data_IF_914776270951
#
_entry.id   IF_914776270951
#
_cell.length_a   1.000
_cell.length_b   1.000
_cell.length_c   1.000
_cell.angle_alpha   90.00
_cell.angle_beta   90.00
_cell.angle_gamma   90.00
#
_symmetry.space_group_name_H-M   'P 1'
#
loop_
_entity.id
_entity.type
_entity.pdbx_description
1 polymer ?
#
# COMPACT_ATOMS: atom_id res chain seq x y z
N UNK A 1 -23.70 -18.99 33.87
CA UNK A 1 -22.25 -18.52 33.92
C UNK A 1 -21.77 -20.15 33.15
N UNK A 2 -20.99 -19.88 31.94
CA UNK A 2 -20.54 -21.07 31.62
C UNK A 2 -20.38 -21.71 30.19
N UNK A 3 -20.72 -20.59 29.20
CA UNK A 3 -21.07 -20.52 27.79
C UNK A 3 -19.74 -19.73 27.31
N UNK A 4 -19.17 -18.60 27.93
CA UNK A 4 -18.06 -17.92 27.33
C UNK A 4 -16.74 -18.20 27.56
N UNK A 5 -16.39 -19.30 28.53
CA UNK A 5 -14.87 -20.03 28.96
C UNK A 5 -14.78 -20.93 27.81
N UNK A 6 -15.79 -21.56 26.77
CA UNK A 6 -15.35 -22.59 26.01
C UNK A 6 -15.22 -22.29 25.00
N UNK A 7 -15.49 -20.95 24.68
CA UNK A 7 -15.35 -20.65 23.05
C UNK A 7 -13.82 -19.76 23.03
N UNK A 8 -13.02 -19.61 24.18
CA UNK A 8 -11.72 -18.96 24.04
C UNK A 8 -10.57 -20.36 24.33
N UNK A 9 -11.06 -21.62 24.66
CA UNK A 9 -10.10 -22.79 24.47
C UNK A 9 -9.99 -23.01 23.26
N UNK A 10 -11.10 -22.65 22.19
CA UNK A 10 -11.01 -23.66 20.83
C UNK A 10 -10.82 -22.48 19.92
N UNK A 11 -10.41 -21.04 19.94
CA UNK A 11 -9.56 -20.31 19.22
C UNK A 11 -8.59 -19.92 20.11
N UNK A 12 -7.74 -20.81 20.87
CA UNK A 12 -6.25 -20.34 21.14
C UNK A 12 -6.08 -21.40 20.58
N UNK A 13 -6.92 -22.90 20.64
CA UNK A 13 -6.27 -24.21 19.97
C UNK A 13 -5.94 -24.13 18.24
N UNK A 14 -7.11 -23.25 17.77
CA UNK A 14 -6.87 -23.09 16.26
C UNK A 14 -5.89 -22.17 16.03
N UNK A 15 -5.45 -21.06 16.63
CA UNK A 15 -4.31 -19.89 16.52
C UNK A 15 -3.04 -20.52 17.04
N UNK A 16 -2.69 -21.48 17.81
CA UNK A 16 -1.74 -22.57 18.11
C UNK A 16 -1.29 -23.27 16.76
N UNK A 17 -2.50 -23.98 16.12
CA UNK A 17 -2.14 -24.91 15.63
C UNK A 17 -1.45 -24.08 14.02
N UNK A 18 -1.82 -22.94 13.94
CA UNK A 18 -1.92 -22.23 12.59
C UNK A 18 -0.42 -21.66 12.60
N UNK A 19 -0.07 -21.78 13.79
CA UNK A 19 1.07 -21.18 14.11
C UNK A 19 2.57 -22.12 13.78
N UNK A 20 2.20 -23.45 14.76
CA UNK A 20 3.18 -24.88 14.58
C UNK A 20 2.70 -24.46 12.99
N UNK A 21 2.41 -24.84 12.07
CA UNK A 21 1.77 -25.01 10.46
C UNK A 21 2.54 -23.92 10.02
N UNK A 22 2.61 -22.19 10.34
CA UNK A 22 3.76 -21.48 9.93
C UNK A 22 4.94 -21.85 9.94
N UNK A 23 5.77 -22.42 11.27
CA UNK A 23 7.18 -22.32 11.46
C UNK A 23 7.69 -24.13 10.96
N UNK A 24 6.75 -24.57 10.70
CA UNK A 24 6.93 -26.00 9.99
C UNK A 24 6.81 -25.52 8.61
N UNK A 25 5.93 -24.60 7.89
CA UNK A 25 6.88 -24.79 5.99
C UNK A 25 8.14 -23.52 5.96
N UNK A 26 8.33 -22.92 7.05
CA UNK A 26 9.88 -22.37 6.76
C UNK A 26 11.17 -22.83 7.34
N UNK A 27 10.84 -24.04 7.88
CA UNK A 27 11.98 -24.84 7.89
C UNK A 27 12.64 -25.77 6.87
N UNK A 28 12.52 -25.58 5.64
CA UNK A 28 12.66 -26.61 4.56
C UNK A 28 13.75 -25.78 3.46
N UNK A 29 13.77 -24.06 3.79
CA UNK A 29 14.48 -23.67 3.30
C UNK A 29 16.25 -23.40 4.41
N UNK A 30 16.50 -23.91 4.69
CA UNK A 30 17.93 -23.66 5.21
C UNK A 30 19.09 -25.71 5.08
N UNK A 31 19.68 -25.39 3.51
CA UNK A 31 21.02 -25.96 3.85
C UNK A 31 21.27 -25.42 2.18
N UNK A 32 22.36 -24.63 1.95
CA UNK A 32 23.11 -24.74 0.90
C UNK A 32 24.40 -23.52 1.85
N UNK A 33 24.86 -23.64 2.62
CA UNK A 33 25.97 -23.21 3.36
C UNK A 33 27.33 -23.36 1.83
N UNK A 34 27.78 -22.07 1.62
CA UNK A 34 28.78 -21.51 0.51
C UNK A 34 30.12 -22.28 1.24
N UNK A 35 30.56 -23.46 0.16
CA UNK A 35 32.28 -23.99 -0.33
C UNK A 35 32.54 -22.63 -0.78
N UNK A 36 33.47 -22.06 -0.10
CA UNK A 36 34.62 -20.90 -0.84
C UNK A 36 35.21 -22.05 -1.97
N UNK A 37 35.62 -21.62 -3.00
CA UNK A 37 36.87 -22.02 -3.99
C UNK A 37 36.93 -20.92 -4.72
N UNK A 38 39.04 -20.62 -5.22
CA UNK A 38 39.21 -19.33 -5.04
C UNK A 38 39.42 -18.84 -6.83
N UNK A 39 39.79 -17.39 -6.38
CA UNK A 39 39.82 -16.54 -7.31
C UNK A 39 40.77 -17.16 -8.88
N UNK A 40 39.97 -16.87 -9.79
CA UNK A 40 41.25 -16.77 -11.56
C UNK A 40 39.95 -16.91 -12.60
N UNK A 41 40.45 -15.56 -14.03
CA UNK A 41 40.03 -15.67 -15.08
C UNK A 41 38.32 -16.08 -15.64
N UNK A 42 38.04 -15.33 -16.58
CA UNK A 42 37.79 -14.06 -17.00
C UNK A 42 36.64 -14.10 -17.74
N UNK A 43 35.78 -12.80 -18.05
CA UNK A 43 34.93 -12.21 -18.97
C UNK A 43 33.59 -13.60 -19.24
N UNK A 44 32.59 -13.04 -18.12
CA UNK A 44 31.23 -13.41 -18.47
C UNK A 44 30.76 -12.68 -19.69
N UNK A 45 30.29 -13.47 -20.73
CA UNK A 45 29.22 -13.09 -21.54
C UNK A 45 27.96 -13.53 -21.41
N UNK A 46 26.99 -13.08 -21.43
CA UNK A 46 25.57 -13.41 -20.91
C UNK A 46 25.62 -14.71 -20.41
N UNK A 47 24.78 -15.37 -19.69
CA UNK A 47 24.82 -16.52 -19.67
C UNK A 47 23.76 -17.40 -20.26
N UNK A 48 24.05 -18.28 -21.04
CA UNK A 48 22.91 -19.02 -21.75
C UNK A 48 22.39 -20.25 -20.90
N UNK A 49 20.80 -19.67 -20.90
CA UNK A 49 19.97 -20.53 -21.01
C UNK A 49 20.09 -22.15 -20.15
N UNK A 50 19.88 -22.31 -18.62
CA UNK A 50 20.26 -23.44 -17.92
C UNK A 50 19.23 -24.91 -18.81
N UNK A 51 19.77 -25.69 -19.29
CA UNK A 51 19.46 -26.93 -20.42
C UNK A 51 18.69 -27.96 -19.73
N UNK A 52 18.28 -27.93 -18.17
CA UNK A 52 17.50 -28.76 -18.19
C UNK A 52 15.98 -28.67 -17.17
N UNK A 53 15.98 -27.11 -17.47
CA UNK A 53 14.47 -26.85 -16.64
C UNK A 53 13.01 -27.62 -17.92
N UNK A 54 12.73 -28.56 -17.03
CA UNK A 54 11.62 -29.07 -18.12
C UNK A 54 10.16 -27.84 -18.60
N UNK A 55 10.16 -27.88 -19.81
CA UNK A 55 9.32 -26.65 -19.95
C UNK A 55 8.29 -26.95 -19.75
N UNK A 56 7.43 -27.59 -18.76
CA UNK A 56 6.29 -27.32 -17.79
C UNK A 56 6.42 -26.47 -16.74
N UNK A 57 7.64 -27.33 -15.80
CA UNK A 57 7.93 -26.31 -14.37
C UNK A 57 8.49 -24.91 -15.25
N UNK A 58 8.65 -24.66 -16.43
CA UNK A 58 8.99 -23.06 -16.43
C UNK A 58 8.15 -22.46 -16.61
N UNK A 59 7.38 -23.15 -17.15
CA UNK A 59 5.67 -22.58 -17.63
C UNK A 59 5.20 -22.14 -16.19
N UNK A 60 4.79 -23.00 -15.56
CA UNK A 60 4.06 -22.78 -14.16
C UNK A 60 4.46 -21.78 -13.65
N UNK A 61 5.87 -21.48 -13.34
CA UNK A 61 6.42 -20.31 -12.59
C UNK A 61 6.41 -19.38 -13.32
N UNK A 62 6.34 -19.20 -14.19
CA UNK A 62 6.32 -17.84 -15.05
C UNK A 62 4.66 -17.46 -15.31
N UNK A 63 3.51 -18.32 -14.93
CA UNK A 63 2.78 -18.12 -14.81
C UNK A 63 2.25 -17.61 -13.40
N UNK A 64 2.70 -18.18 -12.92
CA UNK A 64 2.53 -17.77 -11.09
C UNK A 64 3.19 -16.45 -11.28
N UNK A 65 4.59 -15.62 -11.68
CA UNK A 65 5.11 -15.00 -11.36
C UNK A 65 4.01 -13.29 -12.10
N UNK A 66 3.70 -14.08 -13.24
CA UNK A 66 2.62 -13.38 -14.09
C UNK A 66 1.94 -12.69 -13.65
N UNK A 67 0.86 -13.44 -12.93
CA UNK A 67 -0.47 -13.28 -12.11
C UNK A 67 -0.27 -12.43 -10.83
N UNK A 68 1.10 -12.77 -10.13
CA UNK A 68 1.46 -11.93 -8.72
C UNK A 68 1.50 -10.46 -9.34
N UNK A 69 2.18 -10.46 -10.39
CA UNK A 69 2.55 -8.91 -11.44
C UNK A 69 1.39 -8.42 -11.77
N UNK A 70 0.40 -8.66 -12.62
CA UNK A 70 -0.72 -8.49 -12.92
C UNK A 70 -1.81 -7.92 -11.89
N UNK A 71 -1.78 -8.62 -10.22
CA UNK A 71 -2.36 -8.61 -9.06
C UNK A 71 -1.97 -6.56 -9.07
N UNK A 72 -0.74 -6.61 -8.32
CA UNK A 72 -0.29 -5.48 -7.55
C UNK A 72 -0.66 -4.12 -9.13
N UNK A 73 -0.58 -4.37 -10.44
CA UNK A 73 -0.29 -3.49 -11.53
C UNK A 73 -1.71 -3.02 -11.63
N UNK A 74 -2.89 -3.86 -10.98
CA UNK A 74 -4.16 -4.19 -11.35
C UNK A 74 -4.75 -2.48 -11.12
N UNK A 75 -4.87 -1.96 -9.84
CA UNK A 75 -5.31 -0.82 -9.34
C UNK A 75 -4.56 0.70 -10.11
N UNK A 76 -3.27 0.19 -9.40
CA UNK A 76 -2.95 1.42 -10.06
C UNK A 76 -2.84 2.10 -11.36
N UNK A 77 -2.96 1.00 -12.43
CA UNK A 77 -2.93 1.17 -13.62
C UNK A 77 -5.15 1.45 -14.09
N UNK A 78 -5.61 0.81 -13.48
CA UNK A 78 -7.24 1.45 -13.58
C UNK A 78 -7.43 3.37 -12.99
N UNK A 79 -6.64 3.30 -11.96
CA UNK A 79 -6.70 4.82 -11.45
C UNK A 79 -6.21 5.43 -12.08
N UNK A 80 -5.10 5.45 -12.82
CA UNK A 80 -3.92 6.37 -13.51
C UNK A 80 -4.39 6.30 -15.02
N UNK A 81 -5.39 5.65 -14.98
CA UNK A 81 -6.25 6.06 -16.52
C UNK A 81 -5.59 4.42 -17.77
N UNK A 82 -4.76 3.91 -17.30
CA UNK A 82 -4.00 3.10 -18.05
C UNK A 82 -4.49 1.67 -18.55
N UNK A 83 -6.25 2.14 -18.50
CA UNK A 83 -7.16 0.89 -18.75
C UNK A 83 -6.82 -0.04 -20.01
N UNK A 84 -6.17 0.86 -21.05
CA UNK A 84 -5.68 0.01 -21.82
C UNK A 84 -4.73 -1.01 -21.96
N UNK A 85 -3.68 -0.83 -21.16
CA UNK A 85 -2.53 -1.37 -20.59
C UNK A 85 -3.04 -2.67 -19.99
N UNK A 86 -3.88 -2.40 -18.50
CA UNK A 86 -4.82 -3.19 -18.20
C UNK A 86 -5.31 -4.28 -18.68
N UNK A 87 -5.96 -4.13 -19.71
CA UNK A 87 -7.17 -4.80 -20.81
C UNK A 87 -6.05 -6.18 -21.86
N UNK A 88 -4.52 -4.94 -22.21
CA UNK A 88 -3.91 -5.56 -23.26
C UNK A 88 -3.25 -6.75 -22.43
N UNK A 89 -2.75 -6.11 -21.22
CA UNK A 89 -1.92 -7.42 -20.10
C UNK A 89 -2.53 -8.35 -19.45
N UNK A 90 -4.15 -7.87 -19.98
CA UNK A 90 -5.14 -9.31 -19.04
C UNK A 90 -5.65 -10.50 -20.25
N UNK A 91 -5.52 -9.36 -21.62
CA UNK A 91 -5.83 -10.53 -22.78
C UNK A 91 -4.07 -11.40 -22.98
N UNK A 92 -3.56 -10.77 -22.62
CA UNK A 92 -2.17 -11.47 -23.22
C UNK A 92 -1.78 -12.64 -22.22
N UNK A 93 -1.63 -12.64 -20.85
CA UNK A 93 -2.32 -13.50 -19.70
C UNK A 93 -3.33 -14.64 -20.03
N UNK A 94 -4.62 -14.44 -20.56
CA UNK A 94 -5.51 -15.31 -21.05
C UNK A 94 -5.50 -15.93 -21.96
N UNK A 95 -4.71 -15.38 -23.16
CA UNK A 95 -3.53 -16.29 -24.40
C UNK A 95 -3.08 -17.11 -23.89
N UNK A 96 -2.00 -16.75 -22.76
CA UNK A 96 -0.94 -17.64 -22.37
C UNK A 96 -1.29 -18.82 -21.35
N UNK A 97 -2.59 -18.31 -20.76
CA UNK A 97 -3.36 -19.54 -19.49
C UNK A 97 -4.04 -20.56 -20.61
N UNK A 98 -4.55 -20.09 -21.98
CA UNK A 98 -5.55 -21.09 -23.20
C UNK A 98 -4.08 -22.16 -23.42
N UNK A 99 -3.09 -21.46 -23.98
CA UNK A 99 -1.96 -22.64 -24.20
C UNK A 99 -1.50 -23.28 -23.27
N UNK A 100 -1.20 -22.31 -21.90
CA UNK A 100 -1.01 -23.57 -20.92
C UNK A 100 -1.57 -24.85 -20.82
N UNK A 101 -3.09 -24.36 -20.64
CA UNK A 101 -4.45 -25.58 -20.37
C UNK A 101 -4.62 -26.45 -21.12
N UNK A 102 -3.98 -25.98 -22.72
CA UNK A 102 -3.81 -27.15 -23.59
C UNK A 102 -2.76 -27.97 -23.75
N UNK A 103 -1.62 -27.81 -22.40
CA UNK A 103 -0.46 -28.40 -22.36
C UNK A 103 0.84 -28.16 -23.48
N UNK A 104 0.67 -26.95 -24.45
CA UNK A 104 1.25 -26.32 -25.16
C UNK A 104 2.36 -25.61 -24.05
N UNK A 105 2.96 -26.56 -23.66
CA UNK A 105 3.99 -25.76 -21.95
C UNK A 105 5.27 -24.95 -22.70
N UNK A 106 5.64 -25.17 -24.17
CA UNK A 106 6.78 -24.46 -24.32
C UNK A 106 5.95 -22.90 -25.09
N UNK A 107 5.06 -23.05 -25.82
CA UNK A 107 4.20 -21.75 -25.96
C UNK A 107 4.02 -21.14 -25.09
N UNK A 108 3.29 -21.54 -23.86
CA UNK A 108 2.81 -20.90 -23.01
C UNK A 108 4.01 -20.53 -22.15
N UNK A 109 5.10 -20.85 -22.20
CA UNK A 109 6.43 -20.28 -21.46
C UNK A 109 6.74 -18.69 -21.76
N UNK A 110 6.74 -19.33 -23.42
CA UNK A 110 7.09 -17.91 -24.20
C UNK A 110 6.28 -16.74 -24.10
N UNK A 111 5.27 -17.07 -24.17
CA UNK A 111 4.10 -15.94 -24.07
C UNK A 111 3.93 -15.32 -22.52
N UNK A 112 4.11 -16.12 -21.15
CA UNK A 112 4.04 -15.81 -20.39
C UNK A 112 5.63 -15.10 -19.78
N UNK A 113 7.02 -15.59 -20.62
CA UNK A 113 7.62 -14.85 -20.19
C UNK A 113 8.16 -13.13 -21.12
N UNK A 114 7.27 -13.10 -21.97
CA UNK A 114 7.02 -11.86 -22.66
C UNK A 114 5.95 -10.95 -21.96
N UNK A 115 5.41 -11.42 -21.40
CA UNK A 115 4.59 -11.03 -20.52
C UNK A 115 4.56 -10.46 -19.17
N UNK A 116 5.66 -11.34 -18.54
CA UNK A 116 6.33 -10.95 -17.32
C UNK A 116 7.21 -9.49 -17.90
N UNK A 117 7.97 -9.26 -18.66
CA UNK A 117 8.92 -8.80 -18.60
C UNK A 117 7.98 -7.06 -19.05
N UNK A 118 7.16 -7.30 -20.22
CA UNK A 118 6.14 -6.12 -19.37
C UNK A 118 5.82 -6.26 -18.68
N UNK A 119 5.28 -6.91 -17.96
CA UNK A 119 4.45 -6.42 -16.67
C UNK A 119 5.37 -6.09 -15.60
N UNK A 120 6.70 -6.37 -15.82
CA UNK A 120 8.08 -5.36 -15.31
C UNK A 120 8.32 -4.51 -15.25
N UNK A 121 8.49 -4.23 -16.56
CA UNK A 121 8.65 -3.00 -17.20
C UNK A 121 7.50 -2.12 -16.50
N UNK A 122 6.20 -2.23 -16.59
CA UNK A 122 5.25 -0.98 -15.86
C UNK A 122 5.56 -0.83 -14.48
N UNK A 123 5.26 -2.28 -13.75
CA UNK A 123 5.66 -2.38 -12.28
C UNK A 123 6.90 -1.30 -12.00
N UNK A 124 7.92 -1.85 -12.47
CA UNK A 124 9.38 -0.38 -12.04
C UNK A 124 8.87 0.84 -12.07
N UNK A 125 7.93 1.05 -13.40
CA UNK A 125 7.74 2.97 -14.13
C UNK A 125 6.48 3.09 -12.49
N UNK A 126 5.72 2.02 -12.34
CA UNK A 126 4.86 2.72 -11.37
C UNK A 126 5.46 2.85 -10.22
N UNK A 127 6.84 1.82 -9.86
CA UNK A 127 7.56 1.71 -8.63
C UNK A 127 7.98 3.29 -8.29
N UNK A 128 8.64 3.93 -9.71
CA UNK A 128 9.79 4.78 -9.35
C UNK A 128 8.73 5.84 -9.23
N UNK A 129 7.35 6.34 -10.03
CA UNK A 129 6.68 7.46 -9.30
C UNK A 129 5.94 7.24 -8.17
N UNK A 130 5.78 6.16 -7.59
CA UNK A 130 5.50 6.18 -5.67
C UNK A 130 6.79 6.01 -5.24
N UNK A 131 7.93 5.74 -5.59
CA UNK A 131 9.12 6.36 -4.66
C UNK A 131 9.31 7.62 -4.70
N UNK A 132 9.61 8.58 -6.02
CA UNK A 132 9.27 10.08 -6.12
C UNK A 132 8.33 10.45 -4.81
N UNK A 133 7.47 10.23 -5.33
CA UNK A 133 6.29 10.69 -4.03
C UNK A 133 6.37 10.24 -2.53
N UNK A 134 7.09 9.35 -2.10
CA UNK A 134 7.06 9.13 -0.93
C UNK A 134 8.89 9.27 -0.43
N UNK A 135 9.45 9.99 -1.54
CA UNK A 135 10.63 10.73 -0.70
C UNK A 135 10.17 12.50 -0.68
N UNK A 136 9.37 12.51 -1.35
CA UNK A 136 8.96 13.80 -1.81
C UNK A 136 8.37 14.19 -0.20
N UNK A 137 7.17 13.35 -0.02
CA UNK A 137 6.84 13.39 1.58
C UNK A 137 7.28 13.47 2.82
N UNK A 138 8.29 12.21 2.60
CA UNK A 138 9.15 12.16 3.72
C UNK A 138 9.59 13.58 3.98
N UNK A 139 10.50 14.32 3.37
CA UNK A 139 11.14 15.45 3.72
C UNK A 139 10.25 16.73 3.98
N UNK A 140 9.13 16.44 3.17
CA UNK A 140 8.00 17.16 4.41
C UNK A 140 7.44 16.75 5.28
N UNK A 141 7.33 15.80 5.55
CA UNK A 141 6.86 15.24 7.18
C UNK A 141 7.92 15.70 8.24
N UNK A 142 9.31 14.70 7.98
CA UNK A 142 10.39 14.86 8.95
C UNK A 142 10.35 15.73 9.55
N UNK A 143 10.46 17.06 9.30
CA UNK A 143 11.09 18.00 9.68
C UNK A 143 9.71 18.63 10.74
N UNK A 144 8.77 18.24 10.16
CA UNK A 144 7.74 19.15 10.67
C UNK A 144 7.44 17.82 12.09
N UNK A 145 7.45 16.48 12.65
CA UNK A 145 7.35 15.93 13.21
C UNK A 145 8.34 16.27 14.05
N UNK A 146 9.84 16.49 13.72
CA UNK A 146 10.52 17.25 14.76
C UNK A 146 10.80 18.44 15.52
N UNK A 147 10.06 19.45 14.88
CA UNK A 147 9.85 20.40 15.14
C UNK A 147 8.65 20.22 16.02
N UNK A 148 7.54 19.21 16.24
CA UNK A 148 6.55 19.26 17.07
C UNK A 148 7.10 18.70 18.33
N UNK A 149 8.26 17.84 18.29
CA UNK A 149 8.43 17.25 18.80
C UNK A 149 9.44 18.36 20.19
N UNK A 150 10.17 19.46 19.31
CA UNK A 150 11.06 19.85 20.56
C UNK A 150 10.19 21.17 20.65
N UNK A 151 8.95 21.60 20.21
CA UNK A 151 7.61 22.47 20.82
C UNK A 151 7.28 21.99 22.06
N UNK A 152 7.47 21.75 23.28
CA UNK A 152 6.66 20.61 24.68
C UNK A 152 5.24 21.47 24.64
N UNK A 153 4.76 22.35 24.16
CA UNK A 153 3.60 23.18 24.45
C UNK A 153 2.23 23.15 23.33
N UNK A 154 3.19 22.51 21.98
CA UNK A 154 2.53 22.67 20.49
C UNK A 154 0.46 21.63 20.80
N UNK A 155 -0.09 21.70 20.33
CA UNK A 155 -1.19 21.03 20.31
C UNK A 155 -0.81 20.01 19.21
N UNK A 156 -1.41 18.69 19.44
CA UNK A 156 -1.54 17.69 18.98
C UNK A 156 -0.11 16.40 18.94
N UNK A 157 0.57 16.70 20.13
CA UNK A 157 1.47 16.02 20.90
C UNK A 157 1.41 14.44 21.02
N UNK A 158 -0.13 14.31 21.12
CA UNK A 158 -0.28 13.32 21.46
C UNK A 158 -0.10 12.16 20.57
N UNK A 159 0.19 12.84 19.35
CA UNK A 159 0.05 11.77 18.04
C UNK A 159 1.67 11.82 17.70
N UNK A 160 2.53 11.93 18.21
CA UNK A 160 3.98 12.05 17.88
C UNK A 160 4.31 10.51 18.12
N UNK A 161 4.22 9.34 19.31
CA UNK A 161 4.51 8.32 18.90
C UNK A 161 3.63 7.43 17.71
N UNK A 162 2.69 8.25 17.41
CA UNK A 162 1.57 7.16 16.46
C UNK A 162 2.82 7.81 14.98
N UNK A 163 2.56 8.97 14.95
CA UNK A 163 3.85 9.31 13.12
C UNK A 163 4.77 8.62 13.52
N UNK A 164 5.88 8.89 14.26
CA UNK A 164 6.97 7.69 14.61
C UNK A 164 7.19 6.33 14.16
N UNK A 165 5.76 5.83 14.86
CA UNK A 165 5.47 4.52 14.53
C UNK A 165 5.28 4.30 12.93
N UNK A 166 4.82 5.49 12.63
CA UNK A 166 4.34 5.47 10.72
C UNK A 166 5.44 5.61 10.20
N UNK A 167 6.52 6.45 10.26
CA UNK A 167 7.48 6.93 10.13
C UNK A 167 8.54 5.84 9.54
N UNK A 168 8.83 5.13 10.72
CA UNK A 168 9.50 3.39 10.93
C UNK A 168 8.89 2.65 10.10
N UNK A 169 8.03 2.09 10.32
CA UNK A 169 6.95 1.20 9.28
C UNK A 169 7.30 1.45 7.52
N UNK A 170 7.37 3.04 7.21
CA UNK A 170 7.95 3.21 6.15
C UNK A 170 9.27 2.98 5.57
N UNK A 171 10.40 2.95 6.59
CA UNK A 171 11.74 3.02 6.76
C UNK A 171 11.82 1.35 6.29
N UNK A 172 10.85 0.67 7.38
CA UNK A 172 11.39 -0.99 6.71
C UNK A 172 10.88 -1.39 5.69
N UNK A 173 9.46 -0.94 5.24
CA UNK A 173 8.94 -1.30 3.94
C UNK A 173 9.52 -0.88 2.42
N UNK A 174 10.09 0.56 2.65
CA UNK A 174 10.85 0.83 1.80
C UNK A 174 12.54 0.33 1.93
N UNK A 175 13.23 -0.49 2.90
CA UNK A 175 14.49 -1.16 2.48
C UNK A 175 13.60 -2.62 1.89
N UNK A 176 12.72 -3.02 2.40
CA UNK A 176 12.20 -3.96 2.15
C UNK A 176 12.04 -4.48 0.48
N UNK A 177 11.35 -3.15 -0.43
CA UNK A 177 11.12 -2.81 -1.62
C UNK A 177 12.26 -2.73 -2.06
N UNK A 178 13.29 -1.99 -1.65
CA UNK A 178 14.73 -1.99 -2.22
C UNK A 178 15.10 -3.00 -2.70
N UNK A 179 14.70 -4.35 -1.45
CA UNK A 179 15.83 -5.60 -2.06
C UNK A 179 14.67 -6.62 -2.84
N UNK A 180 13.60 -6.48 -3.07
CA UNK A 180 12.83 -6.79 -4.22
C UNK A 180 13.10 -6.68 -5.32
N UNK A 181 13.48 -5.28 -5.32
CA UNK A 181 14.02 -4.62 -6.97
C UNK A 181 15.54 -5.40 -7.19
N UNK A 182 16.52 -5.78 -6.36
CA UNK A 182 17.81 -6.25 -6.43
C UNK A 182 17.47 -7.46 -6.80
N UNK A 183 16.50 -7.93 -6.31
CA UNK A 183 16.32 -9.24 -6.62
C UNK A 183 15.43 -9.63 -8.26
N UNK A 184 14.84 -8.53 -8.87
CA UNK A 184 14.27 -8.43 -9.86
C UNK A 184 12.89 -8.94 -9.64
N UNK A 185 12.31 -8.60 -8.59
CA UNK A 185 10.76 -8.82 -8.52
C UNK A 185 9.93 -8.11 -8.23
N UNK A 186 9.94 -7.22 -9.36
CA UNK A 186 9.10 -5.71 -9.76
C UNK A 186 7.73 -5.71 -9.54
N UNK A 187 6.66 -7.01 -9.25
CA UNK A 187 5.84 -6.86 -8.40
C UNK A 187 5.64 -6.64 -7.09
N UNK A 188 6.70 -7.35 -6.58
CA UNK A 188 6.53 -7.62 -4.99
C UNK A 188 7.10 -5.93 -4.94
N UNK A 189 7.95 -5.19 -5.24
CA UNK A 189 8.78 -3.85 -4.92
C UNK A 189 7.79 -3.09 -5.02
N UNK A 190 6.59 -2.96 -6.17
CA UNK A 190 5.81 -1.93 -6.52
C UNK A 190 4.75 -1.96 -5.17
N UNK A 191 4.66 -3.37 -4.97
CA UNK A 191 3.45 -3.35 -3.79
C UNK A 191 4.56 -2.76 -2.09
N UNK A 192 5.61 -3.34 -1.87
CA UNK A 192 5.93 -3.07 -0.73
C UNK A 192 6.32 -0.93 -1.15
N UNK A 193 6.75 -0.88 -2.15
CA UNK A 193 6.78 1.09 -2.45
C UNK A 193 5.22 1.36 -1.96
N UNK A 194 4.25 0.86 -2.13
CA UNK A 194 2.96 1.42 -1.92
C UNK A 194 2.13 1.45 -0.50
N UNK A 195 3.16 0.32 0.09
CA UNK A 195 2.75 0.16 1.56
C UNK A 195 3.76 1.46 2.61
N UNK A 196 4.50 1.72 1.89
CA UNK A 196 5.50 2.51 2.15
C UNK A 196 4.80 3.79 2.06
N UNK A 197 4.15 3.83 0.85
CA UNK A 197 3.86 5.35 0.86
C UNK A 197 2.35 5.53 1.71
N UNK A 198 1.66 4.51 1.78
CA UNK A 198 0.44 4.77 2.67
C UNK A 198 0.82 4.98 3.84
N UNK A 199 2.10 4.61 4.91
CA UNK A 199 2.47 4.87 6.06
C UNK A 199 2.29 6.17 6.39
N UNK A 200 3.37 6.66 5.26
CA UNK A 200 3.61 8.14 4.91
C UNK A 200 2.19 9.31 4.99
N UNK A 201 1.04 8.75 3.92
CA UNK A 201 -0.07 9.67 4.53
C UNK A 201 -0.71 9.22 5.74
N UNK A 202 -0.79 8.66 6.54
CA UNK A 202 -1.29 8.41 7.75
C UNK A 202 -0.50 8.87 8.76
N UNK A 203 0.76 9.43 8.33
CA UNK A 203 1.72 10.26 9.37
C UNK A 203 1.14 11.82 8.93
N UNK A 204 0.89 12.16 7.55
CA UNK A 204 0.63 13.44 7.26
C UNK A 204 -0.82 13.69 7.76
N UNK A 205 -1.84 12.67 7.61
CA UNK A 205 -3.38 12.81 8.60
C UNK A 205 -3.13 13.14 9.76
N UNK A 206 -2.05 12.74 10.91
CA UNK A 206 -1.92 12.84 12.33
C UNK A 206 -1.57 14.28 12.08
N UNK A 207 -0.32 14.38 10.99
CA UNK A 207 0.35 16.06 11.48
C UNK A 207 -0.83 17.06 11.17
N UNK A 208 -1.33 16.82 10.52
CA UNK A 208 -3.03 17.92 9.63
C UNK A 208 -3.65 18.13 10.97
N UNK A 209 -3.97 16.53 11.16
CA UNK A 209 -4.81 16.63 12.67
C UNK A 209 -4.19 17.68 14.17
N UNK A 210 -2.80 16.99 14.24
CA UNK A 210 -2.58 18.04 15.34
C UNK A 210 -2.18 19.72 15.23
N UNK A 211 -1.86 19.58 14.02
CA UNK A 211 -2.24 21.32 13.83
C UNK A 211 -3.93 21.72 13.57
N UNK A 212 -4.79 21.05 13.95
CA UNK A 212 -6.19 21.77 13.87
C UNK A 212 -6.32 21.34 15.43
N UNK A 213 -5.57 20.93 16.27
CA UNK A 213 -6.06 20.30 17.46
C UNK A 213 -7.20 19.77 17.70
N UNK A 214 -7.77 19.73 18.57
CA UNK A 214 -9.06 18.97 19.39
C UNK A 214 -10.15 19.77 18.83
N UNK A 215 -10.45 19.39 17.35
CA UNK A 215 -11.89 20.21 17.16
C UNK A 215 -12.50 18.74 17.89
N UNK A 216 -13.96 20.02 17.88
CA UNK A 216 -15.31 19.36 18.36
C UNK A 216 -16.18 18.90 17.25
N UNK A 217 -16.55 17.79 16.96
CA UNK A 217 -17.72 17.27 16.25
C UNK A 217 -18.44 18.12 15.19
N UNK A 218 -19.19 19.70 15.79
CA UNK A 218 -19.52 20.14 15.20
C UNK A 218 -18.54 21.07 14.10
N UNK A 219 -17.10 21.61 14.83
CA UNK A 219 -16.49 21.80 14.07
C UNK A 219 -15.83 21.25 12.64
N UNK A 220 -15.63 19.90 13.04
CA UNK A 220 -15.14 18.84 11.90
C UNK A 220 -16.21 18.73 10.94
N UNK A 221 -17.34 18.93 11.04
CA UNK A 221 -18.92 19.13 9.83
C UNK A 221 -18.51 19.95 8.93
N UNK A 222 -18.54 20.88 9.95
CA UNK A 222 -18.53 22.50 8.83
C UNK A 222 -17.16 22.69 7.94
N UNK A 223 -16.12 22.06 8.58
CA UNK A 223 -14.92 22.14 7.79
C UNK A 223 -14.84 20.96 6.88
N UNK A 224 -15.90 19.76 7.15
CA UNK A 224 -15.62 18.89 5.87
C UNK A 224 -14.29 17.62 6.13
N UNK A 225 -14.24 17.59 7.74
CA UNK A 225 -12.99 17.31 8.48
C UNK A 225 -13.16 16.05 9.09
N UNK A 226 -14.22 15.11 8.59
CA UNK A 226 -14.63 13.82 8.92
C UNK A 226 -14.23 12.41 8.77
N UNK A 227 -13.27 12.55 7.07
CA UNK A 227 -12.70 11.28 6.84
C UNK A 227 -11.52 11.44 6.62
N UNK A 228 -10.51 10.63 7.26
CA UNK A 228 -8.84 10.35 7.02
C UNK A 228 -8.76 11.49 5.49
N UNK A 229 -9.36 11.19 4.48
CA UNK A 229 -8.92 11.71 3.45
C UNK A 229 -9.50 13.23 3.09
N UNK A 230 -10.09 13.73 4.09
CA UNK A 230 -10.33 14.95 3.89
C UNK A 230 -9.01 16.25 4.10
N UNK A 231 -8.36 15.51 4.68
CA UNK A 231 -6.45 15.74 5.21
C UNK A 231 -5.84 15.92 3.71
N UNK A 232 -6.34 15.27 2.63
CA UNK A 232 -5.43 14.85 1.47
C UNK A 232 -5.74 15.41 0.61
N UNK A 233 -5.03 16.09 -0.07
CA UNK A 233 -5.48 16.66 -1.76
C UNK A 233 -6.18 15.82 -2.55
N UNK A 234 -6.88 16.09 -3.53
CA UNK A 234 -7.23 15.42 -4.67
C UNK A 234 -6.83 14.09 -4.98
N UNK A 235 -5.50 14.79 -5.86
CA UNK A 235 -4.35 13.65 -6.11
C UNK A 235 -3.78 12.81 -4.71
N UNK A 236 -3.77 13.04 -3.59
CA UNK A 236 -3.24 12.31 -2.86
C UNK A 236 -3.78 10.79 -2.48
N UNK A 237 -5.58 11.56 -2.41
CA UNK A 237 -6.69 10.76 -2.23
C UNK A 237 -6.56 9.51 -3.44
N UNK A 238 -6.13 9.71 -4.61
CA UNK A 238 -6.01 8.82 -5.77
C UNK A 238 -4.79 7.84 -5.08
N UNK A 239 -3.57 8.44 -4.76
CA UNK A 239 -3.02 7.68 -4.72
C UNK A 239 -2.99 6.61 -3.18
N UNK A 240 -3.85 7.22 -2.13
CA UNK A 240 -4.16 6.61 -1.03
C UNK A 240 -5.06 5.49 -0.75
N UNK A 241 -6.04 5.79 -2.06
CA UNK A 241 -6.95 4.48 -2.86
C UNK A 241 -6.23 3.31 -3.52
N UNK A 242 -5.13 3.87 -4.44
CA UNK A 242 -4.06 2.45 -5.37
C UNK A 242 -3.48 2.23 -4.26
N UNK A 243 -2.89 2.45 -3.16
CA UNK A 243 -2.33 1.90 -1.71
C UNK A 243 -2.81 0.76 -1.20
N UNK A 244 -4.10 1.50 -0.64
CA UNK A 244 -4.97 0.52 -0.75
C UNK A 244 -5.89 -0.72 -1.37
N UNK A 245 -5.36 -0.69 -2.89
CA UNK A 245 -5.54 -1.64 -3.41
C UNK A 245 -7.30 -1.57 -3.59
N UNK A 246 -7.68 -0.09 -3.87
CA UNK A 246 -9.22 0.24 -4.12
C UNK A 246 -9.11 1.10 -5.18
N UNK A 247 -10.51 1.28 -6.08
CA UNK A 247 -10.33 2.09 -7.34
C UNK A 247 -11.15 3.38 -7.17
N UNK A 248 -10.47 4.53 -7.24
CA UNK A 248 -10.84 5.62 -6.64
C UNK A 248 -11.62 6.39 -7.09
N UNK A 249 -12.51 6.11 -8.27
CA UNK A 249 -13.80 6.06 -8.76
C UNK A 249 -14.72 5.66 -7.87
N UNK A 250 -15.09 4.19 -7.65
CA UNK A 250 -16.01 3.29 -6.52
C UNK A 250 -15.73 4.07 -5.36
N UNK A 251 -14.58 4.39 -4.58
CA UNK A 251 -14.48 4.90 -2.89
C UNK A 251 -14.60 6.34 -2.64
N UNK A 252 -14.58 7.55 -4.50
CA UNK A 252 -15.15 8.56 -3.68
C UNK A 252 -16.27 8.62 -4.07
N UNK A 253 -17.41 7.50 -4.24
CA UNK A 253 -18.63 7.02 -4.28
C UNK A 253 -19.48 6.75 -3.09
N UNK A 254 -18.29 6.19 -2.22
CA UNK A 254 -18.66 5.76 -0.73
C UNK A 254 -18.21 6.44 0.26
N UNK A 255 -17.09 7.50 -0.12
CA UNK A 255 -16.62 8.41 1.16
C UNK A 255 -17.87 9.56 0.93
N UNK A 256 -18.36 9.70 -0.39
CA UNK A 256 -19.45 10.99 -0.37
C UNK A 256 -21.14 9.87 0.50
N UNK A 257 -21.31 8.59 0.28
CA UNK A 257 -22.40 8.35 0.99
C UNK A 257 -22.04 8.09 2.42
N UNK A 258 -20.92 7.91 2.75
CA UNK A 258 -20.46 7.77 3.91
C UNK A 258 -20.48 9.58 4.97
N UNK A 259 -20.23 10.28 4.62
CA UNK A 259 -20.18 11.93 4.43
C UNK A 259 -21.85 12.25 4.56
N UNK A 260 -22.74 11.77 3.71
CA UNK A 260 -23.76 12.03 3.72
C UNK A 260 -24.16 11.44 4.95
N UNK A 261 -24.11 10.22 5.47
CA UNK A 261 -24.65 9.42 6.31
C UNK A 261 -23.57 9.83 7.64
N UNK A 262 -23.26 10.57 7.74
CA UNK A 262 -22.46 10.91 8.91
C UNK A 262 -23.33 12.33 9.48
N UNK A 263 -23.46 12.94 8.22
CA UNK A 263 -24.44 14.57 8.88
C UNK A 263 -25.78 14.04 8.68
N UNK A 264 -26.22 12.96 8.14
CA UNK A 264 -27.64 13.04 8.60
C UNK A 264 -27.62 12.39 9.90
N UNK A 265 -27.00 11.62 10.63
CA UNK A 265 -26.76 10.92 11.89
C UNK A 265 -27.09 12.39 13.01
N UNK A 266 -25.76 13.16 12.57
CA UNK A 266 -25.69 14.22 13.27
C UNK A 266 -26.95 15.31 13.27
N UNK A 267 -27.32 15.64 11.96
CA UNK A 267 -28.63 16.02 12.25
C UNK A 267 -29.70 15.70 12.81
N UNK A 268 -30.27 14.11 12.79
CA UNK A 268 -31.48 13.42 14.02
C UNK A 268 -30.70 13.46 15.28
N UNK A 269 -29.63 13.46 15.50
CA UNK A 269 -28.91 13.52 17.05
C UNK A 269 -28.88 15.26 17.60
N UNK A 270 -29.08 16.13 16.55
CA UNK A 270 -28.97 17.46 16.97
C UNK A 270 -30.22 18.34 16.59
N UNK A 271 -30.88 18.05 15.62
CA UNK A 271 -32.03 18.91 15.14
C UNK A 271 -31.50 19.84 14.19
N UNK A 272 -29.96 20.29 14.57
CA UNK A 272 -29.51 21.09 13.51
C UNK A 272 -28.75 20.77 12.37
N UNK A 273 -29.05 21.36 11.18
CA UNK A 273 -28.49 21.32 9.83
C UNK A 273 -27.07 22.22 10.11
N UNK A 274 -25.57 21.60 9.55
CA UNK A 274 -24.32 22.17 9.41
C UNK A 274 -24.27 23.41 8.70
N UNK A 275 -25.35 23.85 7.91
CA UNK A 275 -25.51 24.89 7.01
C UNK A 275 -25.64 26.32 7.76
N UNK A 276 -26.27 26.17 8.98
CA UNK A 276 -27.12 26.76 9.92
C UNK A 276 -25.96 27.46 10.69
N UNK A 277 -24.58 26.98 10.76
CA UNK A 277 -23.90 27.04 11.83
C UNK A 277 -22.74 28.32 10.89
N UNK A 278 -23.13 29.39 11.57
CA UNK A 278 -22.23 30.93 11.05
C UNK A 278 -20.61 30.12 11.32
N UNK A 279 -19.83 30.96 10.14
CA UNK A 279 -18.41 31.16 10.49
C UNK A 279 -18.53 31.16 11.81
N UNK A 280 -16.98 31.36 12.62
CA UNK A 280 -16.71 32.08 14.09
C UNK A 280 -16.18 33.13 13.47
N UNK A 281 -16.93 33.85 14.06
CA UNK A 281 -16.80 35.60 13.72
C UNK A 281 -15.00 35.50 14.24
N UNK A 282 -14.58 36.13 13.47
CA UNK A 282 -13.46 36.86 13.84
C UNK A 282 -13.96 37.74 14.91
N UNK A 283 -13.53 37.69 15.77
CA UNK A 283 -13.21 38.67 17.12
C UNK A 283 -12.03 39.25 17.37
N UNK A 284 -11.58 40.58 16.22
CA UNK A 284 -10.64 41.03 16.46
C UNK A 284 -10.87 41.93 17.51
N UNK A 285 -9.68 41.21 18.81
CA UNK A 285 -9.08 41.80 20.02
C UNK A 285 -8.97 43.50 19.61
N UNK A 286 -9.87 44.75 19.15
CA UNK A 286 -9.50 45.67 19.83
C UNK A 286 -9.55 45.93 21.13
N UNK A 287 -8.59 45.90 21.76
CA UNK A 287 -8.20 46.44 22.85
C UNK A 287 -7.26 47.48 22.67
N UNK A 288 -7.11 48.52 22.68
CA UNK A 288 -6.16 49.75 23.54
C UNK A 288 -7.10 50.93 23.51
N UNK A 289 -7.73 51.27 25.01
CA UNK A 289 -7.68 52.90 25.63
C UNK A 289 -6.63 54.08 25.01
#
# INVERSE_FOLDING_TARGET
MNLFLRSFFSIRTLVSVILVLLVAFTSSYSQEAKKVAPADSPEAKPSTTNPNVDPKSKAYSLRKKSWISLRYLRTSLLNFGKKADWDTSLSDYAKAESAFQRGDWDPAGNQFQTLKTKLDQLAENQAKDVFNRSDALEKDIQPKVVDLKLNTEAPGRQYIPVMEKHLQIYRDTWQAAKLEREIGNQGQNLYFAKQGLLQLYKAKILLEKAKEGKLESEERLSKNKVLETDYLTPEEVKYWDDCLEVLNESEEKNRQKEKQAILSVYQSRTGKKPADLKPPAQTESEGKK
#
